data_IF_053654303471
#
_entry.id   IF_053654303471
#
_cell.length_a   1.000
_cell.length_b   1.000
_cell.length_c   1.000
_cell.angle_alpha   90.00
_cell.angle_beta   90.00
_cell.angle_gamma   90.00
#
_symmetry.space_group_name_H-M   'P 1'
#
loop_
_entity.id
_entity.type
_entity.pdbx_description
1 polymer ?
#
# COMPACT_ATOMS: atom_id res chain seq x y z
N UNK A 1 -8.46 -22.70 -24.65
CA UNK A 1 -7.58 -21.82 -24.05
C UNK A 1 -8.52 -20.75 -23.91
N UNK A 2 -8.85 -20.26 -22.45
CA UNK A 2 -9.55 -19.40 -22.36
C UNK A 2 -8.41 -18.04 -22.55
N UNK A 3 -9.26 -16.92 -23.59
CA UNK A 3 -8.17 -16.02 -23.59
C UNK A 3 -7.46 -15.17 -22.19
N UNK A 4 -6.91 -14.96 -22.18
CA UNK A 4 -6.21 -13.75 -20.80
C UNK A 4 -6.93 -13.28 -20.23
N UNK A 5 -7.66 -11.95 -21.49
CA UNK A 5 -8.12 -11.19 -21.35
C UNK A 5 -10.10 -11.28 -20.54
N UNK A 6 -10.06 -12.59 -21.00
CA UNK A 6 -11.53 -13.33 -20.43
C UNK A 6 -10.93 -13.98 -19.25
N UNK A 7 -10.50 -14.10 -18.60
CA UNK A 7 -9.99 -14.81 -17.45
C UNK A 7 -9.56 -13.52 -16.25
N UNK A 8 -8.95 -12.17 -16.74
CA UNK A 8 -8.58 -11.58 -16.39
C UNK A 8 -10.18 -10.45 -16.29
N UNK A 9 -11.10 -10.48 -17.14
CA UNK A 9 -12.20 -9.66 -16.95
C UNK A 9 -13.22 -10.96 -15.82
N UNK A 10 -13.17 -12.18 -15.73
CA UNK A 10 -13.56 -12.79 -15.11
C UNK A 10 -12.99 -12.70 -13.34
N UNK A 11 -11.91 -12.67 -12.70
CA UNK A 11 -11.35 -12.48 -11.86
C UNK A 11 -11.66 -11.14 -11.44
N UNK A 12 -11.81 -9.90 -12.52
CA UNK A 12 -11.95 -8.50 -12.00
C UNK A 12 -13.41 -8.53 -11.75
N UNK A 13 -14.66 -9.52 -12.34
CA UNK A 13 -16.02 -9.53 -11.60
C UNK A 13 -15.87 -10.03 -10.39
N UNK A 14 -15.07 -10.92 -10.46
CA UNK A 14 -15.31 -11.84 -8.97
C UNK A 14 -14.51 -11.04 -7.02
N UNK A 15 -13.37 -10.10 -7.88
CA UNK A 15 -12.96 -9.05 -6.86
C UNK A 15 -13.05 -8.01 -6.89
N UNK A 16 -14.41 -7.51 -7.22
CA UNK A 16 -14.17 -5.78 -8.24
C UNK A 16 -14.44 -5.29 -6.41
N UNK A 17 -15.19 -5.29 -5.93
CA UNK A 17 -15.00 -4.55 -4.71
C UNK A 17 -13.18 -4.46 -3.73
N UNK A 18 -12.86 -5.51 -4.25
CA UNK A 18 -11.23 -5.25 -3.85
C UNK A 18 -10.31 -4.45 -4.42
N UNK A 19 -10.85 -4.88 -5.73
CA UNK A 19 -9.82 -3.76 -6.59
C UNK A 19 -10.03 -2.33 -6.60
N UNK A 20 -11.56 -2.37 -6.28
CA UNK A 20 -11.98 -0.78 -6.51
C UNK A 20 -11.33 -0.33 -5.16
N UNK A 21 -11.00 -1.18 -3.96
CA UNK A 21 -10.69 -0.51 -2.92
C UNK A 21 -8.85 -0.33 -3.03
N UNK A 22 -8.50 -1.36 -3.67
CA UNK A 22 -7.31 -1.01 -4.01
C UNK A 22 -6.70 0.31 -4.72
N UNK A 23 -7.74 0.10 -5.76
CA UNK A 23 -7.54 1.46 -6.84
C UNK A 23 -7.70 2.86 -5.97
N UNK A 24 -8.58 2.85 -4.51
CA UNK A 24 -8.96 4.14 -4.11
C UNK A 24 -7.59 4.38 -3.13
N UNK A 25 -6.83 3.48 -2.83
CA UNK A 25 -5.79 3.27 -2.26
C UNK A 25 -4.65 4.19 -2.62
N UNK A 26 -4.64 3.54 -4.25
CA UNK A 26 -3.57 4.02 -4.65
C UNK A 26 -3.80 5.41 -5.29
N UNK A 27 -4.97 5.77 -5.60
CA UNK A 27 -5.20 7.44 -6.01
C UNK A 27 -5.13 8.33 -4.61
N UNK A 28 -5.58 7.88 -3.52
CA UNK A 28 -4.83 8.47 -2.28
C UNK A 28 -3.96 8.68 -1.81
N UNK A 29 -2.66 7.46 -2.38
CA UNK A 29 -1.55 7.71 -2.33
C UNK A 29 -0.94 8.36 -3.00
N UNK A 30 -1.21 8.22 -4.08
CA UNK A 30 -0.76 8.83 -5.25
C UNK A 30 -1.07 10.92 -5.40
N UNK A 31 -2.52 10.90 -4.89
CA UNK A 31 -2.83 12.59 -4.59
C UNK A 31 -1.86 12.99 -3.01
N UNK A 32 -1.45 12.14 -2.08
CA UNK A 32 -0.79 12.95 -0.64
C UNK A 32 0.37 12.54 -1.16
N UNK A 33 0.75 11.99 -2.09
CA UNK A 33 2.61 12.19 -2.62
C UNK A 33 2.99 13.48 -3.08
N UNK A 34 1.80 13.69 -3.93
CA UNK A 34 1.96 14.96 -4.83
C UNK A 34 1.59 16.17 -3.54
N UNK A 35 0.66 16.11 -3.08
CA UNK A 35 0.53 17.11 -1.94
C UNK A 35 0.94 17.43 -1.14
N UNK A 36 2.32 16.46 -0.70
CA UNK A 36 3.51 16.26 0.64
C UNK A 36 4.35 17.09 -0.16
N UNK A 37 4.85 16.59 -1.44
CA UNK A 37 6.17 17.22 -1.95
C UNK A 37 5.92 19.02 -2.46
N UNK A 38 4.35 18.92 -2.85
CA UNK A 38 4.66 20.25 -3.53
C UNK A 38 3.23 21.64 -2.75
N UNK A 39 3.01 20.90 -1.49
CA UNK A 39 2.11 21.58 -0.22
C UNK A 39 2.64 21.37 1.05
N UNK A 40 2.79 19.87 1.51
CA UNK A 40 2.59 20.21 2.84
C UNK A 40 4.11 20.14 3.42
N UNK A 41 5.38 19.94 2.55
CA UNK A 41 6.59 20.10 3.12
C UNK A 41 7.22 21.50 2.66
N UNK A 42 6.95 22.11 1.54
CA UNK A 42 7.02 23.53 1.76
C UNK A 42 6.56 24.42 2.97
N UNK A 43 5.30 23.91 2.74
CA UNK A 43 4.34 24.76 4.18
C UNK A 43 5.32 24.54 5.71
N UNK A 44 4.92 23.43 5.99
CA UNK A 44 6.03 22.48 7.33
C UNK A 44 7.82 23.35 7.07
N UNK A 45 8.24 23.38 6.29
CA UNK A 45 9.86 23.88 6.10
C UNK A 45 9.50 25.58 6.63
N UNK A 46 8.50 26.21 6.24
CA UNK A 46 8.09 27.64 6.04
C UNK A 46 7.63 28.34 7.77
N UNK A 47 7.04 27.40 7.90
CA UNK A 47 6.19 27.12 8.91
C UNK A 47 6.22 27.22 10.46
N UNK A 48 7.29 25.42 10.31
CA UNK A 48 7.89 24.84 11.61
C UNK A 48 8.93 24.82 11.73
N UNK A 49 9.88 25.70 11.02
CA UNK A 49 11.45 25.12 10.71
C UNK A 49 12.16 24.43 11.80
N UNK A 50 13.08 23.18 11.59
CA UNK A 50 13.83 22.54 12.45
C UNK A 50 12.75 21.86 13.98
N UNK A 51 11.50 21.61 13.48
CA UNK A 51 10.37 20.83 14.14
C UNK A 51 10.54 19.22 13.62
N UNK A 52 10.77 18.34 14.95
CA UNK A 52 10.39 17.17 14.62
C UNK A 52 9.00 16.44 13.86
N UNK A 53 8.30 17.14 13.44
CA UNK A 53 6.86 17.15 12.70
C UNK A 53 7.44 17.33 11.23
N UNK A 54 8.25 18.61 10.95
CA UNK A 54 8.66 18.85 9.76
C UNK A 54 9.77 17.83 9.27
N UNK A 55 10.97 17.22 9.90
CA UNK A 55 11.58 16.07 9.19
C UNK A 55 10.67 14.92 9.14
N UNK A 56 8.93 14.52 9.91
CA UNK A 56 8.78 13.69 9.54
C UNK A 56 8.08 13.37 7.99
N UNK A 57 7.77 14.63 8.39
CA UNK A 57 6.54 14.84 6.54
C UNK A 57 7.78 15.03 5.50
N UNK A 58 9.11 15.85 5.71
CA UNK A 58 10.25 15.84 4.48
C UNK A 58 10.63 14.30 4.10
N UNK A 59 10.93 13.69 5.25
CA UNK A 59 11.65 12.76 5.13
C UNK A 59 10.81 11.56 5.06
N UNK A 60 9.72 10.89 6.07
CA UNK A 60 8.84 9.85 6.03
C UNK A 60 7.77 9.92 5.57
N UNK A 61 7.39 10.79 5.54
CA UNK A 61 5.61 10.54 4.74
C UNK A 61 5.31 9.75 3.62
N UNK A 62 6.53 10.15 2.35
CA UNK A 62 6.29 9.65 1.15
C UNK A 62 6.62 7.97 1.84
N UNK A 63 7.54 7.66 2.05
CA UNK A 63 7.66 6.25 2.57
C UNK A 63 6.43 5.37 2.99
N UNK A 64 5.93 6.43 3.97
CA UNK A 64 5.01 5.85 4.54
C UNK A 64 3.49 5.50 3.64
N UNK A 65 3.67 6.70 2.89
CA UNK A 65 2.54 6.28 1.71
C UNK A 65 2.70 5.05 0.62
N UNK A 66 3.86 5.20 0.40
CA UNK A 66 5.16 4.14 -0.61
C UNK A 66 4.80 2.53 0.24
N UNK A 67 4.40 2.53 1.37
CA UNK A 67 4.01 0.97 2.42
C UNK A 67 2.49 0.75 1.76
N UNK A 68 1.82 1.97 1.74
CA UNK A 68 0.43 1.17 1.58
C UNK A 68 0.04 1.11 -0.08
N UNK A 69 0.76 2.43 -0.67
CA UNK A 69 0.32 2.22 -2.02
C UNK A 69 1.12 0.66 -2.59
N UNK A 70 2.27 0.51 -2.12
CA UNK A 70 2.85 -0.76 -2.49
C UNK A 70 1.95 -1.93 -2.21
N UNK A 71 1.44 -2.34 -0.78
CA UNK A 71 0.51 -3.10 -0.34
C UNK A 71 -0.71 -3.34 -1.24
N UNK A 72 -1.05 -2.12 -1.47
CA UNK A 72 -2.54 -1.97 -2.59
C UNK A 72 -2.11 -2.61 -3.89
N UNK A 73 -0.98 -2.11 -4.67
CA UNK A 73 -0.75 -2.33 -5.80
C UNK A 73 -0.32 -3.76 -5.81
N UNK A 74 0.23 -4.34 -5.07
CA UNK A 74 0.45 -6.23 -4.58
C UNK A 74 -0.43 -6.72 -4.61
N UNK A 75 -1.62 -6.02 -3.98
CA UNK A 75 -3.03 -6.91 -3.96
C UNK A 75 -4.19 -6.38 -5.04
N UNK A 76 -3.95 -5.43 -5.75
CA UNK A 76 -4.45 -4.97 -7.33
C UNK A 76 -3.96 -6.64 -8.16
N UNK A 77 -3.16 -6.54 -8.39
CA UNK A 77 -2.33 -7.38 -9.09
C UNK A 77 -2.62 -8.90 -8.91
N UNK A 78 -2.43 -9.67 -7.49
CA UNK A 78 -3.35 -10.64 -6.76
C UNK A 78 -4.33 -11.15 -7.43
N UNK A 79 -5.44 -10.03 -7.22
CA UNK A 79 -6.98 -10.06 -7.59
C UNK A 79 -7.15 -10.25 -8.78
N UNK A 80 -6.25 -9.46 -9.81
CA UNK A 80 -6.58 -9.75 -11.21
C UNK A 80 -6.29 -11.46 -12.11
N UNK A 81 -4.69 -11.82 -11.33
CA UNK A 81 -4.36 -12.74 -11.61
C UNK A 81 -4.73 -14.31 -11.11
N UNK A 82 -4.90 -14.49 -9.50
CA UNK A 82 -5.31 -15.24 -8.65
C UNK A 82 -5.97 -14.48 -7.21
N UNK A 83 -7.47 -14.28 -7.28
CA UNK A 83 -7.93 -13.97 -6.66
C UNK A 83 -7.93 -14.42 -4.99
N UNK A 84 -7.67 -15.89 -4.90
CA UNK A 84 -7.96 -16.20 -4.22
C UNK A 84 -6.18 -16.00 -2.89
N UNK A 85 -5.39 -15.89 -3.37
CA UNK A 85 -3.88 -15.39 -3.16
C UNK A 85 -3.92 -14.11 -2.36
N UNK A 86 -4.90 -12.94 -2.41
CA UNK A 86 -4.87 -11.68 -1.92
C UNK A 86 -3.97 -11.95 -0.42
N UNK A 87 -3.05 -10.72 -0.14
CA UNK A 87 -2.96 -11.03 1.41
C UNK A 87 -3.64 -10.09 2.54
N UNK A 88 -4.42 -11.03 3.22
CA UNK A 88 -5.72 -10.77 3.71
C UNK A 88 -5.05 -10.58 5.57
N UNK A 89 -3.76 -11.09 6.02
CA UNK A 89 -3.29 -11.35 7.08
C UNK A 89 -2.46 -9.95 7.49
N UNK A 90 -2.06 -9.60 8.60
CA UNK A 90 -1.30 -8.34 9.02
C UNK A 90 0.26 -8.91 9.53
N UNK A 91 0.31 -9.91 10.02
CA UNK A 91 1.53 -10.52 9.51
C UNK A 91 2.45 -10.68 8.33
N UNK A 92 1.43 -11.52 7.27
CA UNK A 92 1.51 -11.60 5.97
C UNK A 92 2.57 -10.14 5.76
N UNK A 93 1.56 -9.42 5.34
CA UNK A 93 1.47 -7.99 4.84
C UNK A 93 2.94 -7.23 5.49
N UNK A 94 3.21 -7.69 6.90
CA UNK A 94 4.06 -6.87 7.34
C UNK A 94 6.17 -7.86 7.11
N UNK A 95 5.58 -9.00 7.01
CA UNK A 95 7.08 -9.51 6.85
C UNK A 95 7.31 -9.64 5.53
N UNK A 96 5.78 -9.31 4.65
CA UNK A 96 6.41 -9.05 3.16
C UNK A 96 6.66 -7.66 2.69
N UNK A 97 6.52 -6.65 3.25
CA UNK A 97 6.78 -4.66 3.66
C UNK A 97 7.90 -4.99 3.97
N UNK A 98 8.40 -5.81 5.25
CA UNK A 98 9.88 -5.36 5.49
C UNK A 98 10.74 -6.31 4.51
N UNK A 99 10.78 -7.17 4.06
CA UNK A 99 11.37 -7.37 2.95
C UNK A 99 11.60 -6.91 1.79
N UNK A 100 10.81 -6.13 1.28
CA UNK A 100 10.75 -5.05 0.67
C UNK A 100 11.46 -3.78 0.94
N UNK A 101 11.00 -3.55 2.00
CA UNK A 101 11.83 -2.14 2.78
C UNK A 101 13.32 -2.69 3.03
N UNK A 102 13.84 -3.91 3.19
CA UNK A 102 14.93 -4.25 3.49
C UNK A 102 15.91 -4.25 1.87
N UNK A 103 15.08 -4.45 1.30
CA UNK A 103 15.81 -4.39 -0.65
C UNK A 103 16.01 -2.64 -0.47
N UNK A 104 14.53 -1.64 -0.77
CA UNK A 104 15.00 -0.89 -0.94
C UNK A 104 15.76 0.26 -0.39
N UNK A 105 16.09 -0.18 1.55
CA UNK A 105 16.84 0.57 2.25
C UNK A 105 18.64 0.31 1.98
N UNK A 106 18.52 -1.00 1.89
CA UNK A 106 19.70 -1.34 1.57
C UNK A 106 20.51 -1.71 0.09
N UNK A 107 19.51 -2.35 -0.93
CA UNK A 107 20.09 -2.66 -2.25
C UNK A 107 19.97 -1.50 -2.94
N UNK A 108 19.31 -0.81 -2.60
CA UNK A 108 18.88 0.51 -3.74
C UNK A 108 19.95 1.23 -4.05
N UNK A 109 20.42 1.69 -2.78
CA UNK A 109 21.93 2.40 -2.93
C UNK A 109 23.08 1.75 -3.54
N UNK A 110 22.75 0.58 -3.65
CA UNK A 110 24.09 0.15 -4.87
C UNK A 110 23.85 0.59 -6.28
N UNK A 111 22.61 0.82 -6.37
CA UNK A 111 22.06 1.47 -7.71
C UNK A 111 21.87 2.75 -7.99
N UNK A 112 21.71 3.47 -6.95
CA UNK A 112 20.76 4.94 -6.68
C UNK A 112 21.95 5.69 -5.81
N UNK A 113 22.91 6.32 -6.30
CA UNK A 113 23.98 6.82 -5.40
C UNK A 113 23.15 8.02 -4.66
N UNK A 114 21.97 8.83 -5.05
CA UNK A 114 21.23 9.55 -4.14
C UNK A 114 20.21 8.66 -3.10
N UNK A 115 20.16 7.97 -2.99
CA UNK A 115 19.92 6.69 -1.96
C UNK A 115 20.31 6.63 -0.72
N UNK A 116 19.99 7.21 0.29
CA UNK A 116 20.59 7.37 1.75
C UNK A 116 19.69 5.73 2.71
N UNK A 117 20.65 5.02 2.84
CA UNK A 117 20.10 4.18 3.68
C UNK A 117 18.98 4.67 5.06
N UNK A 118 17.91 4.16 6.05
CA UNK A 118 17.31 5.33 6.58
C UNK A 118 16.70 4.04 7.63
N UNK A 119 16.80 3.42 8.58
CA UNK A 119 15.93 2.29 9.45
C UNK A 119 14.83 2.89 9.55
N UNK A 120 14.20 3.93 9.77
CA UNK A 120 13.10 4.68 9.85
C UNK A 120 11.94 4.66 8.74
N UNK A 121 12.74 4.72 7.57
CA UNK A 121 11.71 4.33 6.31
C UNK A 121 10.98 2.76 6.18
N UNK A 122 11.88 2.26 6.81
CA UNK A 122 11.18 1.12 7.15
C UNK A 122 10.32 0.86 7.98
N UNK A 123 10.20 1.56 9.02
CA UNK A 123 9.13 1.86 9.92
C UNK A 123 8.07 2.38 9.70
N UNK A 124 8.44 4.00 8.52
CA UNK A 124 7.61 4.02 7.57
C UNK A 124 6.85 3.54 6.59
N UNK A 125 6.97 2.43 5.82
CA UNK A 125 6.85 1.41 5.09
C UNK A 125 5.87 0.70 5.58
N UNK A 126 6.14 0.17 7.21
CA UNK A 126 5.37 -0.87 7.95
C UNK A 126 4.61 -0.01 8.45
N UNK A 127 4.37 1.15 8.95
CA UNK A 127 3.05 2.01 9.19
C UNK A 127 2.11 1.89 8.19
N UNK A 128 2.27 2.26 6.87
CA UNK A 128 1.61 1.84 5.45
C UNK A 128 0.97 0.78 5.57
N UNK A 129 1.88 -0.17 5.61
CA UNK A 129 0.92 -1.69 5.66
C UNK A 129 0.09 -1.20 6.81
N UNK A 130 -0.01 -1.30 8.39
CA UNK A 130 -0.55 -1.25 9.37
C UNK A 130 -1.62 -0.70 8.66
N UNK A 131 -1.79 0.65 8.39
CA UNK A 131 -2.93 1.75 7.57
C UNK A 131 -3.66 1.05 7.08
N UNK A 132 -3.02 0.50 5.75
CA UNK A 132 -3.81 -0.22 4.77
C UNK A 132 -4.58 -1.60 5.11
N UNK A 133 -3.89 -2.21 5.92
CA UNK A 133 -4.21 -3.42 6.15
C UNK A 133 -6.06 -3.32 7.57
N UNK A 134 -5.73 -1.71 8.03
CA UNK A 134 -6.68 -1.15 8.83
C UNK A 134 -8.29 -0.95 8.00
N UNK A 135 -7.76 -0.07 7.29
CA UNK A 135 -8.59 0.69 5.77
C UNK A 135 -9.57 -0.27 5.36
N UNK A 136 -8.70 -1.69 4.92
CA UNK A 136 -8.95 -2.90 4.42
C UNK A 136 -10.32 -3.69 5.36
N UNK A 137 -10.38 -3.30 6.69
CA UNK A 137 -11.30 -4.03 7.94
C UNK A 137 -12.74 -4.36 7.45
N UNK A 138 -13.39 -3.15 7.07
CA UNK A 138 -14.85 -3.12 6.52
C UNK A 138 -15.27 -3.98 5.25
N UNK A 139 -14.47 -3.94 3.84
CA UNK A 139 -13.88 -4.81 2.99
C UNK A 139 -14.04 -6.49 3.47
N UNK A 140 -13.23 -6.98 4.16
CA UNK A 140 -12.77 -8.16 4.52
C UNK A 140 -14.70 -8.60 5.99
N UNK A 141 -15.08 -8.01 6.34
CA UNK A 141 -16.07 -8.05 6.57
C UNK A 141 -17.19 -8.62 6.13
N UNK A 142 -17.46 -7.64 5.15
CA UNK A 142 -18.32 -7.88 3.92
C UNK A 142 -18.56 -8.64 3.37
N UNK A 143 -17.06 -9.14 2.36
CA UNK A 143 -16.60 -10.52 2.17
C UNK A 143 -16.99 -11.93 2.72
N UNK A 144 -16.38 -11.61 4.00
CA UNK A 144 -16.85 -12.49 4.75
C UNK A 144 -18.71 -12.88 4.48
N UNK A 145 -19.81 -11.78 5.35
CA UNK A 145 -20.82 -11.96 5.40
C UNK A 145 -21.42 -12.68 4.08
N UNK A 146 -20.96 -12.49 2.70
CA UNK A 146 -21.69 -12.67 1.48
C UNK A 146 -21.29 -14.44 1.08
N UNK A 147 -20.18 -14.84 1.63
CA UNK A 147 -19.58 -16.37 1.85
C UNK A 147 -20.68 -17.07 2.65
N UNK A 148 -20.81 -16.59 4.19
CA UNK A 148 -21.31 -17.34 4.89
C UNK A 148 -22.91 -17.18 4.04
N UNK A 149 -23.68 -16.49 3.58
CA UNK A 149 -24.94 -16.61 3.69
C UNK A 149 -25.46 -17.57 1.95
N UNK A 150 -24.29 -17.55 1.16
CA UNK A 150 -24.27 -18.66 0.06
C UNK A 150 -23.71 -20.21 0.46
N UNK A 151 -23.69 -20.33 1.76
CA UNK A 151 -23.20 -21.83 1.96
C UNK A 151 -24.21 -22.10 2.97
N UNK A 152 -25.65 -21.30 3.27
CA UNK A 152 -27.10 -21.49 4.13
C UNK A 152 -27.99 -21.66 3.50
N UNK A 153 -27.98 -21.28 2.24
CA UNK A 153 -28.76 -21.37 0.87
C UNK A 153 -28.91 -22.15 0.06
#
# INVERSE_FOLDING_TARGET
>A
MRSVALELAYNAGRARGALVFDLVVLAFCFAGFYGNEHGLKPFAVAAFPGSPATYLVQCHLNDFLGGAAFLAYTNLLLDLVRPDMRIRRLATSLVYLFFCGLFWEYAAPLFVKASTADPLDLVAYLAGAVVYWLAGRPLRRLLRGHSVERATG
#
